data_IF_759066616237
#
_entry.id   IF_759066616237
#
_cell.length_a   1.000
_cell.length_b   1.000
_cell.length_c   1.000
_cell.angle_alpha   90.00
_cell.angle_beta   90.00
_cell.angle_gamma   90.00
#
_symmetry.space_group_name_H-M   'P 1'
#
loop_
_entity.id
_entity.type
_entity.pdbx_description
1 polymer ?
#
# COMPACT_ATOMS: atom_id res chain seq x y z
N UNK A 1 24.39 -12.05 39.56
CA UNK A 1 23.07 -12.42 39.96
C UNK A 1 22.14 -12.85 39.23
N UNK A 2 22.46 -14.27 39.03
CA UNK A 2 21.42 -14.60 37.89
C UNK A 2 19.73 -15.11 38.45
N UNK A 3 18.90 -14.79 37.78
CA UNK A 3 17.52 -14.49 37.82
C UNK A 3 16.65 -15.99 37.71
N UNK A 4 16.12 -16.79 38.40
CA UNK A 4 15.90 -18.08 38.51
C UNK A 4 14.24 -18.49 37.62
N UNK A 5 13.61 -17.56 36.47
CA UNK A 5 12.51 -17.16 36.49
C UNK A 5 12.32 -17.47 35.13
N UNK A 6 12.71 -18.32 34.08
CA UNK A 6 12.43 -18.04 32.46
C UNK A 6 12.10 -19.63 32.32
N UNK A 7 10.60 -19.92 32.18
CA UNK A 7 10.37 -21.16 31.79
C UNK A 7 10.68 -21.16 30.40
N UNK A 8 11.24 -22.10 30.06
CA UNK A 8 11.39 -22.19 28.16
C UNK A 8 10.50 -22.17 27.66
N UNK A 9 10.43 -21.76 26.28
CA UNK A 9 9.60 -21.78 25.46
C UNK A 9 9.69 -23.33 24.50
N UNK A 10 8.96 -24.32 24.95
CA UNK A 10 8.37 -25.82 24.30
C UNK A 10 8.12 -25.19 22.77
N UNK A 11 8.93 -25.71 22.00
CA UNK A 11 9.25 -25.97 20.45
C UNK A 11 8.05 -27.03 20.32
N UNK A 12 6.70 -27.19 19.39
CA UNK A 12 5.70 -27.93 19.02
C UNK A 12 6.78 -28.91 17.73
N UNK A 13 6.21 -30.08 18.40
CA UNK A 13 7.36 -31.33 17.91
C UNK A 13 6.05 -31.99 16.88
N UNK A 14 6.58 -31.26 15.64
CA UNK A 14 5.81 -32.04 14.16
C UNK A 14 6.07 -33.63 14.27
N UNK A 15 4.68 -34.26 14.84
CA UNK A 15 4.72 -35.63 14.52
C UNK A 15 4.98 -36.34 13.04
N UNK A 16 5.80 -37.40 13.67
CA UNK A 16 6.08 -38.32 12.27
C UNK A 16 4.96 -38.86 11.97
N UNK A 17 5.09 -39.15 9.93
CA UNK A 17 4.00 -39.52 9.25
C UNK A 17 4.53 -41.10 9.47
N UNK A 18 3.35 -41.76 9.19
CA UNK A 18 3.38 -43.11 9.63
C UNK A 18 3.72 -43.78 7.74
N UNK A 19 4.49 -44.81 8.08
CA UNK A 19 5.23 -45.83 6.82
C UNK A 19 4.32 -46.27 6.31
N UNK A 20 3.58 -46.53 5.47
CA UNK A 20 3.01 -47.60 5.02
C UNK A 20 3.50 -49.08 4.50
N UNK A 21 4.05 -50.39 5.48
CA UNK A 21 4.45 -50.77 5.01
C UNK A 21 4.22 -51.53 3.34
N UNK A 22 5.03 -51.97 2.97
CA UNK A 22 4.88 -52.81 1.59
C UNK A 22 4.24 -54.47 2.34
N UNK A 23 3.64 -55.39 1.61
CA UNK A 23 2.98 -56.64 1.86
C UNK A 23 3.54 -56.99 0.51
N UNK A 24 4.41 -58.39 0.24
CA UNK A 24 5.02 -59.34 -0.18
C UNK A 24 3.30 -59.95 -1.04
N UNK A 25 3.54 -59.98 -2.56
CA UNK A 25 2.47 -60.80 -3.03
C UNK A 25 2.99 -62.33 -2.80
N UNK A 26 2.02 -63.15 -2.12
CA UNK A 26 2.05 -64.54 -2.23
C UNK A 26 2.00 -65.15 -3.27
N UNK A 27 2.48 -65.41 -4.12
CA UNK A 27 2.26 -66.33 -5.68
C UNK A 27 1.39 -67.63 -5.10
N UNK A 28 -0.03 -67.65 -5.99
CA UNK A 28 -0.83 -68.78 -5.79
C UNK A 28 -0.48 -69.73 -7.12
N UNK A 29 -0.54 -71.03 -7.38
CA UNK A 29 -0.25 -72.17 -8.35
C UNK A 29 -1.49 -72.46 -8.78
N UNK A 30 -0.71 -72.57 -10.32
CA UNK A 30 -1.97 -72.31 -11.30
C UNK A 30 -2.83 -73.77 -11.30
N UNK A 31 -4.14 -73.27 -12.24
CA UNK A 31 -4.37 -74.75 -12.86
C UNK A 31 -4.71 -74.52 -14.36
N UNK A 32 -4.57 -75.67 -14.35
CA UNK A 32 -4.69 -76.45 -16.25
C UNK A 32 -6.09 -75.79 -17.12
N UNK A 33 -5.30 -75.06 -18.63
CA UNK A 33 -6.54 -74.24 -19.44
C UNK A 33 -6.95 -76.08 -20.31
N UNK A 34 -8.25 -76.14 -20.22
CA UNK A 34 -8.70 -76.47 -21.76
C UNK A 34 -9.82 -75.75 -22.82
N UNK A 35 -9.11 -75.85 -23.68
CA UNK A 35 -10.05 -75.53 -24.92
C UNK A 35 -9.90 -74.60 -25.56
N UNK A 36 -9.34 -74.59 -26.93
CA UNK A 36 -8.96 -73.74 -28.15
C UNK A 36 -10.70 -73.17 -28.42
N UNK A 37 -11.55 -72.05 -28.52
CA UNK A 37 -12.01 -72.02 -29.50
C UNK A 37 -11.79 -71.12 -30.88
N UNK A 38 -11.96 -71.51 -32.40
CA UNK A 38 -11.73 -70.89 -33.17
C UNK A 38 -12.28 -68.97 -33.15
N UNK A 39 -11.69 -67.54 -33.81
CA UNK A 39 -11.45 -67.43 -34.32
C UNK A 39 -13.36 -66.07 -34.30
N UNK A 40 -12.77 -65.32 -33.25
CA UNK A 40 -13.35 -63.84 -33.68
C UNK A 40 -12.80 -62.91 -34.08
N UNK A 41 -12.97 -61.58 -34.84
CA UNK A 41 -11.56 -60.67 -34.87
C UNK A 41 -12.04 -59.91 -34.14
N UNK A 42 -11.04 -59.17 -33.30
CA UNK A 42 -11.72 -58.33 -32.26
C UNK A 42 -12.26 -56.89 -32.81
N UNK A 43 -12.97 -56.79 -31.96
CA UNK A 43 -14.19 -55.68 -31.98
C UNK A 43 -12.84 -54.18 -32.08
N UNK A 44 -12.74 -53.60 -33.62
CA UNK A 44 -12.10 -52.33 -32.96
C UNK A 44 -12.81 -51.14 -32.26
N UNK A 45 -11.94 -51.01 -31.30
CA UNK A 45 -12.23 -50.21 -30.37
C UNK A 45 -12.36 -49.12 -31.14
N UNK A 46 -14.06 -48.18 -30.27
CA UNK A 46 -13.93 -46.38 -31.24
C UNK A 46 -12.96 -45.57 -30.73
N UNK A 47 -12.16 -45.12 -31.51
CA UNK A 47 -10.96 -43.85 -31.44
C UNK A 47 -11.48 -43.01 -30.21
N UNK A 48 -11.78 -42.75 -29.18
CA UNK A 48 -12.26 -41.45 -28.56
C UNK A 48 -10.76 -40.39 -28.99
N UNK A 49 -11.87 -39.55 -29.83
CA UNK A 49 -11.48 -38.40 -30.35
C UNK A 49 -10.86 -37.43 -28.93
N UNK A 50 -9.32 -37.63 -29.05
CA UNK A 50 -9.08 -36.56 -27.93
C UNK A 50 -8.94 -35.25 -27.92
N UNK A 51 -10.42 -35.15 -27.15
CA UNK A 51 -10.70 -33.68 -27.10
C UNK A 51 -9.78 -32.84 -26.26
N UNK A 52 -8.70 -32.98 -25.90
CA UNK A 52 -7.53 -32.74 -25.11
C UNK A 52 -7.27 -31.22 -25.63
N UNK A 53 -6.93 -31.36 -26.76
CA UNK A 53 -6.36 -30.18 -27.52
C UNK A 53 -7.68 -28.69 -27.63
N UNK A 54 -8.67 -29.21 -27.43
CA UNK A 54 -10.16 -28.08 -27.53
C UNK A 54 -10.21 -27.47 -26.10
N UNK A 55 -9.58 -28.57 -24.91
CA UNK A 55 -9.54 -28.08 -23.79
C UNK A 55 -8.33 -27.00 -23.28
N UNK A 56 -7.40 -27.28 -23.86
CA UNK A 56 -6.39 -26.38 -24.13
C UNK A 56 -6.22 -25.41 -24.90
N UNK A 57 -7.05 -25.35 -25.87
CA UNK A 57 -7.09 -24.02 -26.49
C UNK A 57 -8.16 -23.03 -25.59
N UNK A 58 -9.20 -23.85 -24.88
CA UNK A 58 -10.14 -22.77 -24.28
C UNK A 58 -9.44 -22.43 -23.06
N UNK A 59 -8.09 -22.85 -22.26
CA UNK A 59 -7.67 -22.30 -21.36
C UNK A 59 -6.94 -21.54 -21.82
N UNK A 60 -6.65 -20.94 -22.72
CA UNK A 60 -5.40 -20.15 -23.62
C UNK A 60 -6.27 -19.23 -23.68
N UNK A 61 -7.59 -19.15 -24.05
CA UNK A 61 -8.29 -18.02 -24.31
C UNK A 61 -9.11 -17.56 -23.20
N UNK A 62 -9.28 -18.59 -21.73
CA UNK A 62 -9.69 -17.58 -20.94
C UNK A 62 -8.70 -16.89 -20.52
N UNK A 63 -7.14 -17.51 -20.71
CA UNK A 63 -5.80 -16.98 -19.96
C UNK A 63 -6.13 -15.76 -20.48
N UNK A 64 -5.91 -15.22 -21.81
CA UNK A 64 -5.47 -14.33 -22.77
C UNK A 64 -7.13 -13.22 -22.35
N UNK A 65 -8.13 -13.33 -22.22
CA UNK A 65 -8.96 -13.02 -21.68
C UNK A 65 -8.80 -12.15 -20.20
N UNK A 66 -8.28 -12.92 -19.36
CA UNK A 66 -7.58 -12.73 -18.15
C UNK A 66 -6.73 -11.40 -17.72
N UNK A 67 -5.78 -11.89 -18.84
CA UNK A 67 -4.64 -11.23 -19.01
C UNK A 67 -4.78 -9.72 -19.22
N UNK A 68 -5.26 -9.57 -20.36
CA UNK A 68 -5.79 -8.92 -21.35
C UNK A 68 -7.21 -8.11 -20.62
N UNK A 69 -7.97 -8.02 -19.79
CA UNK A 69 -8.70 -7.96 -18.82
C UNK A 69 -7.61 -7.37 -17.88
N UNK A 70 -7.27 -7.50 -16.68
CA UNK A 70 -6.34 -7.12 -15.88
C UNK A 70 -5.27 -5.97 -16.43
N UNK A 71 -4.64 -5.87 -17.40
CA UNK A 71 -3.73 -5.02 -18.22
C UNK A 71 -5.24 -3.61 -18.62
N UNK A 72 -5.94 -3.83 -19.27
CA UNK A 72 -6.96 -2.51 -19.41
C UNK A 72 -7.33 -2.07 -18.15
N UNK A 73 -7.24 -2.73 -17.01
CA UNK A 73 -8.17 -2.32 -15.30
C UNK A 73 -6.45 -1.17 -15.27
N UNK A 74 -5.51 -1.65 -15.48
CA UNK A 74 -4.33 -1.61 -14.53
C UNK A 74 -3.81 0.19 -15.38
N UNK A 75 -4.28 0.02 -16.59
CA UNK A 75 -3.77 1.13 -17.36
C UNK A 75 -4.82 2.25 -17.36
N UNK A 76 -5.97 1.94 -16.80
CA UNK A 76 -6.57 2.94 -16.47
C UNK A 76 -6.32 4.30 -15.24
N UNK A 77 -5.96 2.79 -14.13
CA UNK A 77 -6.00 3.18 -12.81
C UNK A 77 -4.29 4.08 -12.88
N UNK A 78 -3.58 3.72 -13.69
CA UNK A 78 -2.25 4.41 -13.49
C UNK A 78 -2.20 5.82 -14.34
N UNK A 79 -2.71 6.18 -15.78
CA UNK A 79 -3.33 7.20 -16.04
C UNK A 79 -4.58 8.47 -14.80
N UNK A 80 -5.20 7.48 -14.04
CA UNK A 80 -5.72 9.04 -12.88
C UNK A 80 -4.35 9.26 -11.84
N UNK A 81 -3.90 8.15 -11.66
CA UNK A 81 -2.75 8.43 -10.42
C UNK A 81 -1.68 9.50 -11.31
N UNK A 82 -0.80 9.55 -12.59
CA UNK A 82 -0.30 10.52 -13.01
C UNK A 82 -0.61 11.64 -12.87
N UNK A 83 -2.24 11.88 -13.34
CA UNK A 83 -2.25 13.19 -13.40
C UNK A 83 -2.65 13.85 -12.29
N UNK A 84 -2.98 12.98 -10.99
CA UNK A 84 -2.86 13.26 -9.78
C UNK A 84 -1.89 13.90 -8.90
N UNK A 85 -0.71 13.25 -9.62
CA UNK A 85 0.61 13.75 -9.41
C UNK A 85 1.24 14.69 -9.99
N UNK A 86 0.88 15.45 -10.83
CA UNK A 86 1.24 16.45 -11.74
C UNK A 86 0.55 17.49 -11.27
N UNK A 87 -1.09 17.51 -10.43
CA UNK A 87 -1.72 18.52 -10.34
C UNK A 87 -1.09 19.54 -9.45
N UNK A 88 -1.00 20.51 -9.60
CA UNK A 88 -0.30 21.77 -8.77
C UNK A 88 -1.40 22.13 -8.26
N UNK A 89 -1.37 22.54 -6.83
CA UNK A 89 -2.22 23.41 -5.82
C UNK A 89 -1.85 24.48 -5.15
N UNK A 90 -2.21 25.56 -5.04
CA UNK A 90 -1.53 26.45 -4.21
C UNK A 90 -2.02 26.67 -3.38
N UNK A 91 -1.01 26.76 -1.89
CA UNK A 91 -1.60 27.10 -0.57
C UNK A 91 -1.08 28.38 -0.29
N UNK A 92 -1.40 29.01 0.69
CA UNK A 92 -1.33 30.09 1.40
C UNK A 92 -1.35 30.17 2.46
N UNK A 93 0.11 30.07 3.09
CA UNK A 93 0.77 30.03 4.32
C UNK A 93 0.58 32.00 5.23
N UNK A 94 -0.43 31.62 6.41
CA UNK A 94 -0.41 33.38 6.93
C UNK A 94 -0.13 32.78 8.38
N UNK A 95 0.94 33.93 9.00
CA UNK A 95 1.30 33.95 10.34
C UNK A 95 0.25 35.39 10.82
N UNK A 96 -0.17 35.85 11.73
CA UNK A 96 -0.99 36.48 12.57
C UNK A 96 -0.81 37.36 13.98
N UNK A 97 -0.30 37.80 14.66
CA UNK A 97 -0.08 37.86 15.94
C UNK A 97 0.04 39.51 16.69
N UNK A 98 0.48 39.48 17.49
CA UNK A 98 0.45 40.73 18.65
C UNK A 98 2.02 40.97 18.45
N UNK A 99 3.00 39.80 18.54
CA UNK A 99 4.81 40.53 18.48
C UNK A 99 5.29 41.09 17.19
N UNK A 100 6.13 41.73 17.18
CA UNK A 100 6.30 41.96 15.70
C UNK A 100 7.70 41.14 15.11
N UNK A 101 7.76 39.96 15.59
CA UNK A 101 8.53 38.88 14.77
C UNK A 101 8.08 37.55 15.51
N UNK A 102 8.69 36.53 14.75
CA UNK A 102 8.56 35.55 14.72
C UNK A 102 8.97 34.61 14.03
N UNK A 103 8.97 33.08 13.71
CA UNK A 103 9.42 32.25 12.76
C UNK A 103 8.15 31.23 12.69
N UNK A 104 8.65 30.69 11.33
CA UNK A 104 7.72 29.60 10.60
C UNK A 104 8.23 28.49 9.94
N UNK A 105 7.90 27.63 10.07
CA UNK A 105 8.63 26.25 9.52
C UNK A 105 7.44 25.46 8.52
N UNK A 106 7.68 25.21 7.24
CA UNK A 106 6.14 25.19 6.92
C UNK A 106 6.73 24.15 6.07
N UNK A 107 5.53 23.35 4.77
CA UNK A 107 5.56 22.51 3.79
C UNK A 107 5.66 22.90 2.83
N UNK A 108 7.28 22.92 2.13
CA UNK A 108 7.66 23.35 0.89
C UNK A 108 6.85 22.85 -0.68
N UNK A 109 7.16 23.53 -1.80
CA UNK A 109 6.49 22.49 -3.05
C UNK A 109 7.17 21.45 -3.46
N UNK A 110 8.29 21.03 -2.90
CA UNK A 110 9.08 19.21 -3.11
C UNK A 110 8.63 18.54 -1.77
N UNK A 111 7.09 18.88 -0.55
CA UNK A 111 7.39 18.44 0.33
C UNK A 111 7.80 18.29 1.45
N UNK A 112 9.50 19.15 1.60
CA UNK A 112 9.92 19.04 2.32
C UNK A 112 9.48 20.86 3.31
N UNK A 113 10.68 20.15 4.36
CA UNK A 113 10.62 21.12 5.42
C UNK A 113 11.00 22.87 4.91
N UNK A 114 10.63 23.75 4.99
CA UNK A 114 11.26 24.92 4.83
C UNK A 114 11.45 25.95 6.37
N UNK A 115 12.10 26.64 7.07
CA UNK A 115 12.55 27.56 8.42
C UNK A 115 12.77 28.85 7.76
N UNK A 116 11.99 29.71 8.13
CA UNK A 116 11.82 31.17 7.66
C UNK A 116 12.22 31.32 9.74
N UNK A 117 13.52 32.24 9.66
CA UNK A 117 13.39 33.00 11.30
C UNK A 117 13.67 34.61 11.00
N UNK A 118 13.00 34.82 12.26
CA UNK A 118 12.95 36.45 12.66
C UNK A 118 12.18 37.04 11.28
N UNK A 119 11.03 36.39 11.03
CA UNK A 119 9.88 37.05 10.03
C UNK A 119 8.73 38.15 10.98
N UNK A 120 8.96 39.18 10.09
CA UNK A 120 7.89 40.37 10.51
C UNK A 120 6.43 39.98 10.28
N UNK A 121 5.57 40.04 11.75
CA UNK A 121 4.31 39.63 11.77
C UNK A 121 3.18 40.94 11.49
N UNK A 122 2.53 40.77 10.70
CA UNK A 122 2.08 39.60 9.77
C UNK A 122 3.16 39.20 8.99
N UNK A 123 2.92 38.02 8.45
CA UNK A 123 3.53 37.08 7.20
C UNK A 123 2.31 36.08 6.48
N UNK A 124 3.16 36.29 5.37
CA UNK A 124 2.30 35.94 4.22
C UNK A 124 3.26 35.17 3.40
N UNK A 125 3.00 33.34 3.20
CA UNK A 125 4.02 33.07 1.81
C UNK A 125 2.67 32.17 1.17
N UNK A 126 3.19 31.90 -0.65
CA UNK A 126 2.32 31.01 -1.34
C UNK A 126 3.58 30.12 -1.88
N UNK A 127 2.99 28.87 -2.03
CA UNK A 127 3.78 27.64 -2.33
C UNK A 127 2.73 26.83 -3.15
N UNK A 128 3.54 26.50 -4.28
CA UNK A 128 2.89 25.59 -4.88
C UNK A 128 2.98 24.38 -4.42
N UNK A 129 2.01 23.25 -4.66
CA UNK A 129 2.38 22.18 -3.90
C UNK A 129 2.30 20.88 -5.15
N UNK A 130 2.86 20.05 -5.25
CA UNK A 130 3.04 18.84 -6.37
C UNK A 130 2.87 17.43 -5.34
N UNK A 131 2.51 16.29 -6.04
CA UNK A 131 2.28 15.14 -5.44
C UNK A 131 1.19 14.52 -5.18
N UNK A 132 0.82 13.07 -5.51
CA UNK A 132 -0.19 12.60 -5.13
C UNK A 132 -0.56 12.59 -3.67
N UNK A 133 -0.12 12.67 -2.57
CA UNK A 133 0.02 13.14 -0.94
C UNK A 133 -0.34 14.58 -1.32
N UNK A 134 -0.93 15.64 -1.10
CA UNK A 134 -0.44 16.78 -0.49
C UNK A 134 -0.55 17.17 0.50
N UNK A 135 0.19 16.72 1.71
CA UNK A 135 0.26 17.47 3.12
C UNK A 135 0.83 18.49 3.53
N UNK A 136 -0.11 19.37 3.75
CA UNK A 136 0.53 21.02 4.31
C UNK A 136 0.45 20.84 5.95
N UNK A 137 1.77 21.72 6.13
CA UNK A 137 1.69 21.94 7.22
C UNK A 137 2.39 23.47 7.74
N UNK A 138 1.94 24.12 8.79
CA UNK A 138 2.35 25.40 8.83
C UNK A 138 2.66 25.48 10.76
N UNK A 139 3.97 25.17 11.50
CA UNK A 139 4.13 26.26 12.68
C UNK A 139 4.94 27.30 12.70
N UNK A 140 3.75 27.87 13.46
CA UNK A 140 4.45 29.28 13.54
C UNK A 140 4.67 29.66 15.52
N UNK A 141 5.49 30.72 15.43
CA UNK A 141 6.09 30.84 16.85
C UNK A 141 6.64 31.75 17.05
N UNK A 142 6.44 32.38 18.34
CA UNK A 142 6.98 33.83 18.86
C UNK A 142 7.75 33.57 19.25
N UNK A 143 8.49 34.77 18.90
CA UNK A 143 9.75 35.54 19.71
C UNK A 143 9.31 35.41 21.22
N UNK A 144 10.50 34.72 21.75
CA UNK A 144 10.49 34.40 23.26
C UNK A 144 11.01 35.68 24.26
N UNK A 145 10.79 37.15 23.06
CA UNK A 145 10.63 38.16 24.40
C UNK A 145 8.54 38.93 23.89
N UNK A 146 8.33 37.83 22.94
CA UNK A 146 6.77 38.32 22.69
C UNK A 146 5.83 37.51 23.80
N UNK A 147 5.40 38.38 24.82
CA UNK A 147 3.92 38.04 25.89
C UNK A 147 2.70 37.82 24.55
N UNK A 148 2.58 37.81 23.54
CA UNK A 148 1.16 38.29 22.82
C UNK A 148 0.86 36.82 22.35
N UNK A 149 -0.36 37.15 21.28
CA UNK A 149 -0.37 35.64 20.36
C UNK A 149 -0.01 35.57 19.20
N UNK A 150 0.22 34.27 18.86
CA UNK A 150 0.41 34.08 17.37
C UNK A 150 -0.37 32.99 17.19
N UNK A 151 -0.84 33.31 15.58
CA UNK A 151 -1.99 32.01 15.02
C UNK A 151 -1.45 31.79 13.57
N UNK A 152 -1.38 30.84 13.56
CA UNK A 152 -1.58 29.84 12.43
C UNK A 152 -2.46 29.71 11.77
N UNK A 153 -2.33 29.98 9.94
CA UNK A 153 -3.73 29.90 9.24
C UNK A 153 -3.27 29.29 7.61
N UNK A 154 -3.82 28.00 7.24
CA UNK A 154 -3.39 27.00 6.06
C UNK A 154 -4.74 27.41 5.34
N UNK A 155 -4.43 28.46 3.89
CA UNK A 155 -5.96 28.55 2.84
C UNK A 155 -5.11 27.76 1.47
N UNK A 156 -6.20 27.55 1.20
CA UNK A 156 -6.38 26.82 -0.54
C UNK A 156 -7.52 27.38 -1.26
N UNK A 157 -7.34 28.06 -2.24
CA UNK A 157 -8.00 28.87 -3.27
C UNK A 157 -9.02 29.72 -1.95
N UNK A 158 -8.76 30.79 -1.01
CA UNK A 158 -9.16 31.76 0.10
C UNK A 158 -9.82 30.94 1.18
N UNK A 159 -10.14 29.57 0.98
CA UNK A 159 -10.65 28.57 1.97
C UNK A 159 -9.92 28.39 2.87
N UNK A 160 -10.13 28.27 4.56
CA UNK A 160 -9.04 27.72 5.32
C UNK A 160 -9.29 26.56 5.80
N UNK A 161 -8.26 25.36 5.27
CA UNK A 161 -7.86 24.62 5.83
C UNK A 161 -7.62 24.25 7.15
N UNK A 162 -6.96 24.64 8.11
CA UNK A 162 -6.27 24.96 9.16
C UNK A 162 -5.96 26.30 9.92
N UNK A 163 -6.28 26.33 11.10
CA UNK A 163 -6.11 27.62 11.77
C UNK A 163 -5.32 26.92 13.61
N UNK A 164 -4.62 27.79 14.32
CA UNK A 164 -4.32 27.25 15.50
C UNK A 164 -3.82 28.47 16.02
N UNK A 165 -3.59 29.14 17.48
CA UNK A 165 -3.77 30.14 17.73
C UNK A 165 -2.88 29.49 19.13
N UNK A 166 -1.89 30.08 19.67
CA UNK A 166 -0.79 29.88 20.71
C UNK A 166 -0.71 31.36 21.89
N UNK A 167 -0.24 31.30 22.66
CA UNK A 167 -0.39 32.56 23.08
C UNK A 167 1.32 32.29 24.61
N UNK A 168 1.91 33.41 24.64
CA UNK A 168 3.18 33.61 25.54
C UNK A 168 4.60 33.77 24.98
N UNK A 169 5.13 33.98 25.71
CA UNK A 169 6.79 33.44 25.41
C UNK A 169 7.20 32.58 24.48
N UNK A 170 7.53 32.80 22.98
CA UNK A 170 8.15 31.08 22.49
C UNK A 170 7.29 30.11 22.20
N UNK A 171 5.79 30.39 22.53
CA UNK A 171 4.36 29.77 22.56
C UNK A 171 4.11 29.75 20.36
N UNK A 172 4.21 28.11 20.53
CA UNK A 172 3.99 27.64 19.03
C UNK A 172 2.91 27.48 18.92
N UNK A 173 1.96 27.95 17.52
CA UNK A 173 0.71 27.24 16.58
C UNK A 173 0.97 26.64 15.80
N UNK A 174 0.54 25.31 15.94
CA UNK A 174 0.43 24.13 14.55
C UNK A 174 -0.92 24.26 13.60
N UNK A 175 -0.73 24.08 12.46
CA UNK A 175 -1.40 24.20 11.74
C UNK A 175 -1.12 22.94 10.55
N UNK A 176 -1.74 22.15 10.41
CA UNK A 176 -1.92 21.30 9.37
C UNK A 176 -3.12 21.07 8.61
N UNK A 177 -2.87 20.28 7.20
CA UNK A 177 -3.92 19.92 6.05
C UNK A 177 -3.97 18.83 5.10
N UNK A 178 -4.55 18.63 4.80
CA UNK A 178 -4.66 18.12 3.46
C UNK A 178 -4.82 18.85 1.75
N UNK A 179 -4.24 19.62 1.48
CA UNK A 179 -4.87 20.32 -0.07
C UNK A 179 -5.42 19.07 -1.23
N UNK A 180 -5.90 19.69 -1.55
CA UNK A 180 -7.03 18.99 -3.08
C UNK A 180 -6.94 19.52 -3.95
#
# INVERSE_FOLDING_TARGET
MTDPNNPGEQQPNYGQQPNYGQQPFQGQPGQPYPGQYPGYPPAQSPKKRKKWPWVLLALVVVFLVFVGGCVALIGGAAESIENESERVVNVTYEITGDGPTGSAIYTNGDMNTSTDNEIPIPWMKEVEITGFVKLVSLTASNSFDSTGTIKCIIRQDGKVLSESTASGPGASANCSGSAE
#
